data_IF_355306849839
#
_entry.id   IF_355306849839
#
_cell.length_a   1.000
_cell.length_b   1.000
_cell.length_c   1.000
_cell.angle_alpha   90.00
_cell.angle_beta   90.00
_cell.angle_gamma   90.00
#
_symmetry.space_group_name_H-M   'P 1'
#
loop_
_entity.id
_entity.type
_entity.pdbx_description
1 polymer ?
#
# COMPACT_ATOMS: atom_id res chain seq x y z
N UNK A 1 26.28 11.34 -10.93
CA UNK A 1 25.95 11.14 -9.74
C UNK A 1 27.05 11.90 -8.93
N UNK A 2 26.39 12.17 -7.79
CA UNK A 2 26.98 13.51 -7.16
C UNK A 2 27.57 12.08 -6.26
N UNK A 3 28.33 13.21 -5.36
CA UNK A 3 29.78 12.52 -4.57
C UNK A 3 29.05 13.40 -3.51
N UNK A 4 28.66 12.51 -1.77
CA UNK A 4 28.19 12.84 -0.66
C UNK A 4 29.29 12.36 -0.03
N UNK A 5 29.75 12.77 0.72
CA UNK A 5 30.62 12.63 2.12
C UNK A 5 32.12 11.39 1.33
N UNK A 6 32.39 11.80 -0.02
CA UNK A 6 33.54 11.05 -0.68
C UNK A 6 32.74 9.42 -0.78
N UNK A 7 31.07 8.98 -0.57
CA UNK A 7 31.29 7.72 -1.22
C UNK A 7 29.60 8.00 -2.40
N UNK A 8 29.84 7.09 -3.84
CA UNK A 8 28.73 7.24 -4.17
C UNK A 8 27.76 7.03 -3.70
N UNK A 9 26.45 7.96 -3.79
CA UNK A 9 25.26 7.44 -3.57
C UNK A 9 24.00 7.88 -4.55
N UNK A 10 23.53 6.92 -4.71
CA UNK A 10 22.30 7.18 -5.51
C UNK A 10 21.49 7.64 -4.81
N UNK A 11 21.12 8.89 -5.51
CA UNK A 11 19.80 10.29 -5.03
C UNK A 11 18.89 9.38 -5.12
N UNK A 12 18.28 10.29 -4.39
CA UNK A 12 16.92 9.97 -3.48
C UNK A 12 15.83 10.42 -4.99
N UNK A 13 14.98 9.12 -5.07
CA UNK A 13 13.95 9.32 -5.58
C UNK A 13 12.76 9.95 -5.34
N UNK A 14 12.81 10.39 -4.04
CA UNK A 14 11.75 11.17 -3.12
C UNK A 14 11.35 12.77 -3.87
N UNK A 15 10.22 13.20 -3.77
CA UNK A 15 10.02 14.82 -4.55
C UNK A 15 10.68 15.33 -3.39
N UNK A 16 11.98 16.58 -3.55
CA UNK A 16 12.49 17.34 -2.30
C UNK A 16 11.51 18.29 -1.67
N UNK A 17 10.64 18.39 -1.93
CA UNK A 17 10.04 19.71 -1.31
C UNK A 17 8.52 18.93 -0.68
N UNK A 18 8.56 17.89 -0.62
CA UNK A 18 7.46 16.79 -0.02
C UNK A 18 7.78 16.59 1.33
N UNK A 19 7.27 16.84 2.02
CA UNK A 19 7.63 15.74 3.82
C UNK A 19 6.85 14.85 3.59
N UNK A 20 7.21 13.38 3.81
CA UNK A 20 6.57 12.08 3.48
C UNK A 20 6.13 11.22 5.43
N UNK A 21 6.25 12.73 6.19
CA UNK A 21 5.89 12.22 7.39
C UNK A 21 4.63 12.86 7.60
N UNK A 22 4.13 14.22 6.53
CA UNK A 22 2.83 14.24 6.99
C UNK A 22 1.45 13.40 6.70
N UNK A 23 0.50 13.74 7.11
CA UNK A 23 -0.33 12.18 6.87
C UNK A 23 -0.92 12.59 5.53
N UNK A 24 -1.71 11.44 5.26
CA UNK A 24 -2.08 11.50 3.49
C UNK A 24 -2.50 10.93 3.25
N UNK A 25 -3.84 10.67 2.02
CA UNK A 25 -4.05 9.16 1.37
C UNK A 25 -3.27 8.52 0.25
N UNK A 26 -3.09 7.64 0.66
CA UNK A 26 -2.38 6.32 -0.38
C UNK A 26 -3.72 5.42 -1.06
N UNK A 27 -3.96 5.58 -2.39
CA UNK A 27 -4.15 4.02 -2.73
C UNK A 27 -2.92 3.32 -3.00
N UNK A 28 -3.76 1.95 -2.39
CA UNK A 28 -2.40 0.17 -2.58
C UNK A 28 -3.52 -0.80 -2.90
N UNK A 29 -2.93 -1.06 -4.00
CA UNK A 29 -3.38 -2.41 -4.97
C UNK A 29 -2.61 -3.41 -4.34
N UNK A 30 -3.37 -4.56 -3.58
CA UNK A 30 -2.36 -6.13 -3.57
C UNK A 30 -2.08 -6.54 -4.85
N UNK A 31 -1.03 -6.84 -5.70
CA UNK A 31 -0.56 -7.44 -6.54
C UNK A 31 0.36 -8.53 -6.80
N UNK A 32 0.54 -9.69 -7.11
CA UNK A 32 0.87 -10.74 -7.18
C UNK A 32 2.04 -11.11 -7.84
N UNK A 33 3.22 -11.56 -8.06
CA UNK A 33 3.68 -11.78 -9.30
C UNK A 33 3.47 -12.47 -10.31
N UNK A 34 3.87 -11.89 -11.04
CA UNK A 34 2.97 -11.48 -13.20
C UNK A 34 1.69 -11.25 -12.94
N UNK A 35 0.82 -10.40 -12.16
CA UNK A 35 -0.50 -10.50 -12.10
C UNK A 35 -1.29 -11.59 -11.65
N UNK A 36 -0.74 -12.49 -11.28
CA UNK A 36 -1.71 -13.68 -10.87
C UNK A 36 -2.85 -13.53 -9.94
N UNK A 37 -4.14 -13.78 -10.44
CA UNK A 37 -5.55 -13.63 -9.07
C UNK A 37 -5.37 -14.73 -8.29
N UNK A 38 -4.30 -15.05 -7.49
CA UNK A 38 -4.56 -15.96 -6.55
C UNK A 38 -5.36 -15.35 -5.34
N UNK A 39 -5.93 -14.21 -5.08
CA UNK A 39 -6.86 -13.69 -4.05
C UNK A 39 -8.57 -14.13 -4.22
N UNK A 40 -8.49 -14.47 -5.93
CA UNK A 40 -9.80 -14.15 -6.56
C UNK A 40 -9.62 -13.67 -7.62
N UNK A 41 -11.18 -13.55 -8.33
CA UNK A 41 -11.12 -12.91 -9.37
C UNK A 41 -12.29 -11.54 -9.37
N UNK A 42 -11.91 -11.07 -10.74
CA UNK A 42 -12.67 -9.72 -10.74
C UNK A 42 -14.14 -10.05 -11.70
N UNK A 43 -15.15 -10.33 -11.15
CA UNK A 43 -16.37 -10.40 -12.19
C UNK A 43 -17.35 -9.06 -12.00
N UNK A 44 -18.12 -8.50 -12.63
CA UNK A 44 -18.97 -7.31 -12.80
C UNK A 44 -18.08 -6.33 -12.31
N UNK A 45 -17.20 -6.13 -12.52
CA UNK A 45 -16.58 -4.97 -11.72
C UNK A 45 -16.60 -5.23 -10.01
N UNK A 46 -16.84 -6.09 -9.92
CA UNK A 46 -16.56 -6.99 -7.72
C UNK A 46 -15.26 -7.40 -7.91
N UNK A 47 -14.50 -7.28 -6.64
CA UNK A 47 -13.81 -8.17 -6.91
C UNK A 47 -14.34 -9.86 -5.66
N UNK A 48 -14.40 -11.02 -6.50
CA UNK A 48 -15.04 -12.25 -5.62
C UNK A 48 -13.52 -12.79 -4.99
N UNK A 49 -13.48 -12.92 -4.01
CA UNK A 49 -12.86 -13.43 -2.83
C UNK A 49 -12.80 -15.06 -2.86
N UNK A 50 -11.36 -15.54 -3.22
CA UNK A 50 -11.23 -17.11 -3.18
C UNK A 50 -10.82 -17.41 -1.28
N UNK A 51 -10.65 -18.46 -0.55
CA UNK A 51 -10.35 -18.49 0.63
C UNK A 51 -8.89 -17.73 0.46
N UNK A 52 -7.91 -17.72 -0.39
CA UNK A 52 -6.97 -16.96 0.25
C UNK A 52 -6.98 -15.44 0.24
N UNK A 53 -8.18 -15.15 -0.78
CA UNK A 53 -8.32 -13.35 -0.24
C UNK A 53 -8.93 -13.38 0.84
N UNK A 54 -10.23 -14.06 1.25
CA UNK A 54 -10.45 -13.67 2.72
C UNK A 54 -9.38 -13.65 3.74
N UNK A 55 -8.44 -14.29 3.73
CA UNK A 55 -7.26 -14.08 4.87
C UNK A 55 -6.65 -13.09 4.38
N UNK A 56 -6.40 -12.34 3.28
CA UNK A 56 -5.73 -11.16 2.80
C UNK A 56 -6.80 -10.05 3.57
N UNK A 57 -8.16 -9.91 3.13
CA UNK A 57 -9.09 -9.03 3.77
C UNK A 57 -8.64 -9.36 5.06
N UNK A 58 -9.50 -10.46 5.88
CA UNK A 58 -8.84 -10.46 7.47
C UNK A 58 -7.29 -9.53 7.88
N UNK A 59 -6.17 -9.87 7.42
CA UNK A 59 -5.36 -9.60 7.81
C UNK A 59 -4.82 -8.11 7.07
N UNK A 60 -5.72 -7.51 6.30
CA UNK A 60 -5.82 -5.89 5.79
C UNK A 60 -6.70 -5.37 7.10
N UNK A 61 -7.95 -6.03 7.08
CA UNK A 61 -8.62 -4.92 8.06
C UNK A 61 -7.89 -4.84 9.33
N UNK A 62 -7.05 -5.75 9.60
CA UNK A 62 -5.93 -6.38 10.88
C UNK A 62 -5.20 -5.17 11.02
N UNK A 63 -4.99 -4.73 9.92
CA UNK A 63 -3.72 -3.94 10.30
C UNK A 63 -3.56 -2.34 10.66
N UNK A 64 -5.14 -1.85 10.48
CA UNK A 64 -5.90 -0.92 11.68
C UNK A 64 -5.74 -1.26 13.22
N UNK A 65 -6.20 -2.60 13.51
CA UNK A 65 -5.67 -2.88 14.71
C UNK A 65 -4.17 -2.82 15.56
N UNK A 66 -3.31 -3.06 14.46
CA UNK A 66 -1.86 -3.38 14.58
C UNK A 66 -0.71 -2.24 14.49
N UNK A 67 -1.43 -1.03 13.50
CA UNK A 67 -0.52 0.00 13.06
C UNK A 67 -1.33 1.38 13.91
N UNK A 68 -1.30 1.85 14.74
CA UNK A 68 -1.93 3.19 15.73
C UNK A 68 -1.79 4.32 14.45
N UNK A 69 -1.25 4.54 13.36
CA UNK A 69 -0.64 5.19 12.16
C UNK A 69 -1.73 5.13 11.70
N UNK A 70 -2.41 3.75 11.21
CA UNK A 70 -2.84 3.77 9.83
C UNK A 70 -4.58 3.59 9.85
N UNK A 71 -4.97 3.84 9.43
CA UNK A 71 -6.32 4.33 8.99
C UNK A 71 -6.88 3.84 7.73
N UNK A 72 -7.88 2.59 7.34
CA UNK A 72 -8.31 2.36 6.85
C UNK A 72 -9.56 3.06 6.36
N UNK A 73 -10.19 3.54 4.75
CA UNK A 73 -11.48 4.11 4.54
C UNK A 73 -11.72 3.17 3.49
N UNK A 74 -13.13 3.03 3.97
CA UNK A 74 -13.64 1.73 2.70
C UNK A 74 -14.50 2.68 1.86
N UNK A 75 -13.69 2.26 0.21
CA UNK A 75 -14.59 2.26 -0.85
C UNK A 75 -14.22 1.73 -1.88
N UNK A 76 -14.79 -0.02 -1.88
CA UNK A 76 -14.45 -1.28 -2.69
C UNK A 76 -13.32 -1.39 -3.39
N UNK A 77 -12.39 -0.02 -2.89
CA UNK A 77 -10.46 -0.05 -3.24
C UNK A 77 -9.70 -0.15 -1.74
N UNK A 78 -8.79 -0.39 -1.36
CA UNK A 78 -8.02 -0.47 -0.24
C UNK A 78 -7.37 0.85 -0.51
N UNK A 79 -7.98 2.10 0.64
CA UNK A 79 -7.13 3.31 0.54
C UNK A 79 -6.70 3.22 2.30
N UNK A 80 -5.70 3.37 2.33
CA UNK A 80 -4.97 4.01 3.40
C UNK A 80 -4.26 5.85 3.98
N UNK A 81 -5.36 6.03 4.54
CA UNK A 81 -4.48 7.21 5.38
C UNK A 81 -3.51 6.92 6.67
N UNK A 82 -2.19 7.68 6.16
CA UNK A 82 -1.53 7.28 7.24
C UNK A 82 -1.34 9.04 8.37
N UNK A 83 -1.83 8.76 9.27
CA UNK A 83 -1.39 10.05 10.40
C UNK A 83 -0.20 9.81 11.16
N UNK A 84 0.52 10.99 10.62
CA UNK A 84 1.73 10.99 11.08
C UNK A 84 1.71 11.12 12.35
#
# INVERSE_FOLDING_TARGET
>A
MTKFKDTYRIETTRLKVWDYANPWWYYITINTKDHVEYFGRVEYEKMVLNGLGKIVEEEWLKTKNIRANVELVFLWLCQIIFMG
#
